data_IF_143684613982
#
_entry.id   IF_143684613982
#
_cell.length_a   1.000
_cell.length_b   1.000
_cell.length_c   1.000
_cell.angle_alpha   90.00
_cell.angle_beta   90.00
_cell.angle_gamma   90.00
#
_symmetry.space_group_name_H-M   'P 1'
#
loop_
_entity.id
_entity.type
_entity.pdbx_description
1 polymer ?
#
# COMPACT_ATOMS: atom_id res chain seq x y z
N UNK A 1 -5.80 -54.85 17.03
CA UNK A 1 -5.44 -53.79 17.91
C UNK A 1 -3.66 -52.90 17.68
N UNK A 2 -4.34 -51.94 16.81
CA UNK A 2 -2.79 -50.93 16.54
C UNK A 2 -3.38 -49.87 16.26
N UNK A 3 -3.18 -48.69 16.60
CA UNK A 3 -2.98 -47.38 17.02
C UNK A 3 -1.46 -46.77 16.40
N UNK A 4 -1.82 -45.78 15.44
CA UNK A 4 -0.73 -45.05 14.93
C UNK A 4 -1.05 -44.14 14.16
N UNK A 5 -1.52 -42.32 14.89
CA UNK A 5 -1.16 -41.59 14.97
C UNK A 5 -0.84 -40.34 13.40
N UNK A 6 -1.67 -39.48 14.14
CA UNK A 6 -1.81 -38.36 13.70
C UNK A 6 -0.08 -37.27 12.87
N UNK A 7 0.15 -37.12 11.79
CA UNK A 7 1.06 -35.93 11.86
C UNK A 7 0.35 -34.86 11.32
N UNK A 8 0.31 -33.92 12.53
CA UNK A 8 -0.03 -32.09 11.78
C UNK A 8 1.18 -31.82 11.54
N UNK A 9 1.84 -32.00 10.69
CA UNK A 9 3.14 -31.21 10.19
C UNK A 9 2.97 -30.83 8.47
N UNK A 10 2.18 -30.54 7.82
CA UNK A 10 1.75 -30.23 6.31
C UNK A 10 1.28 -28.55 6.09
N UNK A 11 1.28 -27.78 7.36
CA UNK A 11 0.73 -26.07 6.89
C UNK A 11 2.23 -25.22 7.02
N UNK A 12 3.13 -25.71 7.75
CA UNK A 12 3.91 -25.05 7.68
C UNK A 12 5.38 -24.73 6.78
N UNK A 13 4.79 -26.05 5.83
CA UNK A 13 5.85 -25.72 4.46
C UNK A 13 5.57 -24.59 3.26
N UNK A 14 4.15 -24.40 3.13
CA UNK A 14 3.63 -23.71 2.18
C UNK A 14 3.58 -22.45 2.55
N UNK A 15 4.17 -21.75 3.22
CA UNK A 15 4.33 -20.59 3.83
C UNK A 15 5.78 -19.77 3.65
N UNK A 16 6.53 -20.83 2.99
CA UNK A 16 7.69 -20.54 2.64
C UNK A 16 8.63 -20.75 1.80
N UNK A 17 7.51 -20.75 0.84
CA UNK A 17 7.81 -21.26 -0.81
C UNK A 17 7.29 -19.93 -1.94
N UNK A 18 6.33 -19.07 -0.69
CA UNK A 18 6.15 -17.94 -1.69
C UNK A 18 7.08 -16.65 -1.90
N UNK A 19 7.97 -16.59 -0.37
CA UNK A 19 8.78 -15.78 -0.42
C UNK A 19 9.88 -15.57 -0.68
N UNK A 20 10.49 -15.98 -2.17
CA UNK A 20 11.30 -15.85 -2.46
C UNK A 20 11.44 -15.83 -4.01
N UNK A 21 10.49 -14.52 -4.43
CA UNK A 21 10.35 -13.98 -5.34
C UNK A 21 11.38 -12.87 -5.38
N UNK A 22 12.88 -13.77 -6.20
CA UNK A 22 13.94 -13.38 -6.00
C UNK A 22 13.51 -12.11 -6.99
N UNK A 23 13.71 -10.98 -6.65
CA UNK A 23 14.17 -9.36 -7.45
C UNK A 23 15.46 -10.27 -8.05
N UNK A 24 14.83 -10.22 -9.43
CA UNK A 24 15.89 -10.07 -10.66
C UNK A 24 16.18 -8.44 -11.13
N UNK A 25 17.06 -7.89 -9.86
CA UNK A 25 17.00 -6.75 -10.80
C UNK A 25 17.31 -6.76 -12.23
N UNK A 26 16.63 -6.20 -13.08
CA UNK A 26 16.98 -6.51 -14.12
C UNK A 26 18.65 -5.82 -14.54
N UNK A 27 19.53 -6.57 -14.69
CA UNK A 27 20.99 -6.00 -14.73
C UNK A 27 21.18 -5.57 -16.33
N UNK A 28 20.81 -4.06 -16.11
CA UNK A 28 20.55 -3.60 -17.60
C UNK A 28 19.87 -2.28 -17.69
N UNK A 29 20.99 -1.32 -18.68
CA UNK A 29 20.69 -0.25 -19.16
C UNK A 29 20.73 0.85 -18.49
N UNK A 30 20.68 2.14 -18.48
CA UNK A 30 21.33 3.52 -18.07
C UNK A 30 20.55 3.58 -16.60
N UNK A 31 21.55 4.25 -15.74
CA UNK A 31 21.27 4.32 -14.39
C UNK A 31 20.15 5.11 -14.22
N UNK A 32 19.39 5.33 -13.22
CA UNK A 32 18.59 6.44 -12.65
C UNK A 32 19.56 6.99 -11.14
N UNK A 33 20.23 7.55 -11.38
CA UNK A 33 20.62 8.59 -10.67
C UNK A 33 19.78 9.37 -8.92
N UNK A 34 19.02 9.97 -9.23
CA UNK A 34 17.84 10.22 -8.64
C UNK A 34 16.30 10.81 -9.25
N UNK A 35 15.41 10.72 -8.35
CA UNK A 35 14.01 11.24 -8.87
C UNK A 35 13.55 11.68 -8.06
N UNK A 36 12.65 13.12 -8.42
CA UNK A 36 11.50 13.84 -8.12
C UNK A 36 10.20 13.94 -8.81
N UNK A 37 9.90 12.47 -8.45
CA UNK A 37 8.26 12.81 -8.87
C UNK A 37 7.37 12.23 -7.84
N UNK A 38 6.33 13.12 -7.38
CA UNK A 38 5.68 13.24 -6.50
C UNK A 38 4.81 11.22 -6.14
N UNK A 39 4.42 11.22 -5.02
CA UNK A 39 3.94 10.08 -5.05
C UNK A 39 2.19 9.84 -5.40
N UNK A 40 1.75 11.12 -5.23
CA UNK A 40 -0.12 11.64 -5.38
C UNK A 40 -0.25 12.82 -5.97
N UNK A 41 -1.08 13.32 -6.78
CA UNK A 41 -1.56 14.28 -7.29
C UNK A 41 -2.80 14.70 -7.78
N UNK A 42 -3.45 15.80 -7.22
CA UNK A 42 -4.33 15.98 -7.91
C UNK A 42 -5.11 16.14 -9.38
N UNK A 43 -6.19 15.41 -9.71
CA UNK A 43 -7.34 15.67 -10.76
C UNK A 43 -7.00 16.43 -11.20
N UNK A 44 -6.66 17.02 -12.53
CA UNK A 44 -6.44 18.52 -13.41
C UNK A 44 -5.89 19.59 -12.58
N UNK A 45 -5.10 19.61 -11.63
CA UNK A 45 -3.66 19.90 -11.10
C UNK A 45 -2.49 19.97 -12.14
N UNK A 46 -1.69 21.03 -12.07
CA UNK A 46 -0.30 21.15 -12.62
C UNK A 46 0.61 20.54 -11.95
N UNK A 47 1.80 19.24 -12.74
CA UNK A 47 2.19 18.77 -11.84
C UNK A 47 3.48 18.93 -12.60
N UNK A 48 4.69 18.75 -11.98
CA UNK A 48 5.97 18.41 -12.63
C UNK A 48 7.00 17.16 -12.00
N UNK A 49 7.58 16.12 -12.63
CA UNK A 49 8.45 15.31 -12.08
C UNK A 49 10.24 14.92 -12.69
N UNK A 50 10.55 15.35 -12.17
CA UNK A 50 12.08 15.46 -13.07
C UNK A 50 12.84 13.77 -12.64
N UNK A 51 13.14 13.40 -13.60
CA UNK A 51 14.46 12.36 -13.61
C UNK A 51 15.81 12.57 -13.89
N UNK A 52 16.51 12.40 -13.23
CA UNK A 52 18.35 12.22 -13.50
C UNK A 52 19.15 10.89 -14.08
N UNK A 53 19.26 10.74 -15.44
CA UNK A 53 19.71 9.62 -15.99
C UNK A 53 21.50 9.49 -15.78
N UNK A 54 21.94 8.35 -15.13
CA UNK A 54 23.84 8.37 -15.30
C UNK A 54 23.44 6.88 -16.00
N UNK A 55 24.96 7.09 -16.17
CA UNK A 55 25.72 5.61 -16.44
C UNK A 55 25.22 5.69 -17.71
N UNK A 56 25.13 6.03 -18.94
CA UNK A 56 24.42 6.60 -19.46
C UNK A 56 25.02 5.60 -21.17
N UNK A 57 25.99 5.40 -21.03
CA UNK A 57 26.93 4.45 -21.84
C UNK A 57 27.10 3.03 -21.30
N UNK A 58 26.53 2.89 -20.23
CA UNK A 58 27.01 1.42 -19.45
C UNK A 58 26.17 0.15 -19.89
N UNK A 59 26.58 -0.91 -20.23
CA UNK A 59 25.62 -1.99 -20.05
C UNK A 59 24.10 -2.02 -20.89
N UNK A 60 23.83 -2.04 -21.86
CA UNK A 60 25.57 -2.12 -23.19
C UNK A 60 26.54 -0.58 -23.28
N UNK A 61 27.47 -1.48 -23.38
CA UNK A 61 28.47 0.10 -24.28
C UNK A 61 27.43 0.51 -25.39
N UNK A 62 27.33 1.33 -25.57
CA UNK A 62 26.27 2.27 -26.55
C UNK A 62 27.23 3.90 -26.75
N UNK A 63 27.89 3.88 -27.79
CA UNK A 63 28.54 5.03 -27.82
C UNK A 63 27.32 6.62 -28.25
N UNK A 64 26.29 5.83 -28.92
CA UNK A 64 25.05 6.67 -29.25
C UNK A 64 23.95 6.08 -28.66
N UNK A 65 22.78 6.35 -28.27
CA UNK A 65 21.16 6.05 -28.59
C UNK A 65 20.51 7.59 -28.54
N UNK A 66 19.02 7.15 -28.58
CA UNK A 66 18.19 7.95 -28.51
C UNK A 66 17.20 7.50 -27.21
N UNK A 67 16.46 8.95 -26.66
CA UNK A 67 15.94 9.06 -25.35
C UNK A 67 14.34 9.30 -26.12
N UNK A 68 13.62 8.10 -25.69
CA UNK A 68 11.92 8.37 -25.36
C UNK A 68 11.41 8.26 -23.99
N UNK A 69 10.22 9.05 -23.88
CA UNK A 69 9.65 9.44 -22.81
C UNK A 69 7.91 9.28 -23.54
N UNK A 70 7.33 8.07 -22.03
CA UNK A 70 5.84 8.47 -22.35
C UNK A 70 4.97 9.01 -20.85
N UNK A 71 4.48 9.74 -20.51
CA UNK A 71 3.47 10.01 -19.73
C UNK A 71 1.80 9.95 -20.13
N UNK A 72 0.74 9.76 -19.17
CA UNK A 72 -0.45 9.82 -19.13
C UNK A 72 -0.72 11.54 -18.77
N UNK A 73 -0.20 12.06 -17.82
CA UNK A 73 -0.55 13.52 -17.93
C UNK A 73 -0.95 14.13 -19.68
N UNK A 74 -1.96 15.48 -18.96
CA UNK A 74 -2.67 15.88 -20.78
C UNK A 74 -1.67 17.11 -20.10
N UNK A 75 -1.38 17.86 -21.54
CA UNK A 75 -1.13 19.48 -21.87
C UNK A 75 0.38 19.16 -21.36
N UNK A 76 1.16 18.31 -21.58
CA UNK A 76 2.67 17.84 -21.73
C UNK A 76 3.36 19.02 -22.18
N UNK A 77 4.41 19.27 -21.48
CA UNK A 77 5.65 19.80 -22.04
C UNK A 77 6.56 18.93 -21.11
N UNK A 78 8.10 18.53 -22.09
CA UNK A 78 8.42 17.94 -22.03
C UNK A 78 10.14 18.38 -22.22
N UNK A 79 11.21 18.62 -20.86
CA UNK A 79 12.93 19.64 -21.44
C UNK A 79 13.77 18.10 -21.19
N UNK A 80 14.51 17.90 -21.59
CA UNK A 80 15.58 17.11 -21.67
C UNK A 80 16.42 17.86 -21.74
N UNK A 81 17.67 17.70 -20.58
CA UNK A 81 18.41 18.54 -20.01
C UNK A 81 20.33 17.88 -20.09
N UNK A 82 21.06 18.26 -20.63
CA UNK A 82 22.30 17.39 -20.63
C UNK A 82 23.50 17.76 -20.23
N UNK A 83 24.21 17.40 -19.22
CA UNK A 83 25.48 17.88 -18.38
C UNK A 83 27.23 17.32 -18.86
N UNK A 84 27.65 17.96 -18.52
CA UNK A 84 28.91 17.24 -18.64
C UNK A 84 29.57 16.74 -17.19
N UNK A 85 30.64 15.99 -17.30
CA UNK A 85 31.33 15.59 -16.00
C UNK A 85 31.43 16.53 -15.12
N UNK A 86 31.30 17.94 -15.28
CA UNK A 86 31.96 19.29 -14.83
C UNK A 86 30.71 19.65 -13.86
N UNK A 87 29.35 19.04 -14.35
CA UNK A 87 27.78 19.55 -13.98
C UNK A 87 27.51 20.94 -14.54
N UNK A 88 28.00 20.89 -15.96
CA UNK A 88 27.92 22.20 -16.27
C UNK A 88 26.70 21.56 -17.69
N UNK A 89 25.75 22.64 -18.13
CA UNK A 89 25.30 22.13 -18.17
C UNK A 89 25.62 22.42 -20.17
N UNK A 90 25.38 21.35 -21.26
CA UNK A 90 25.69 21.50 -22.87
C UNK A 90 24.81 21.76 -23.82
N UNK A 91 23.46 21.37 -23.44
CA UNK A 91 22.28 21.04 -24.75
C UNK A 91 21.21 21.15 -23.62
N UNK A 92 20.17 21.43 -24.47
CA UNK A 92 18.76 21.35 -23.87
C UNK A 92 17.92 21.21 -24.96
N UNK A 93 16.85 20.53 -24.86
CA UNK A 93 15.87 20.33 -25.39
C UNK A 93 13.97 20.12 -25.14
N UNK A 94 13.42 20.20 -25.95
CA UNK A 94 12.21 20.68 -25.45
C UNK A 94 10.99 19.85 -26.52
N UNK A 95 10.14 19.10 -25.92
CA UNK A 95 9.24 18.34 -26.74
C UNK A 95 7.53 18.78 -26.04
N UNK A 96 6.77 18.66 -26.34
CA UNK A 96 5.42 18.59 -26.72
C UNK A 96 4.31 17.56 -26.47
N UNK A 97 3.49 17.12 -25.61
CA UNK A 97 2.96 15.53 -26.06
C UNK A 97 3.11 14.85 -24.97
N UNK A 98 2.38 13.87 -25.23
CA UNK A 98 2.35 12.66 -24.38
C UNK A 98 3.31 11.76 -24.23
N UNK A 99 3.92 12.09 -25.35
CA UNK A 99 5.22 11.11 -26.18
C UNK A 99 6.16 11.90 -26.41
N UNK A 100 7.56 12.02 -26.20
CA UNK A 100 8.73 12.08 -27.15
C UNK A 100 9.39 11.15 -27.65
N UNK A 101 10.06 11.55 -28.72
CA UNK A 101 11.07 10.23 -29.04
C UNK A 101 12.23 11.89 -30.19
N UNK A 102 13.69 10.63 -30.18
CA UNK A 102 14.66 11.45 -30.62
C UNK A 102 15.51 12.16 -29.98
N UNK A 103 15.41 12.61 -29.04
CA UNK A 103 16.45 12.89 -27.94
C UNK A 103 17.71 12.26 -27.88
N UNK A 104 19.13 12.69 -28.99
CA UNK A 104 19.72 12.30 -28.77
C UNK A 104 20.78 12.23 -27.52
N UNK A 105 21.32 10.81 -27.38
CA UNK A 105 22.65 11.15 -26.58
C UNK A 105 23.98 9.94 -26.92
N UNK A 106 24.91 11.12 -26.63
CA UNK A 106 26.05 10.48 -27.30
C UNK A 106 27.28 10.75 -26.84
N UNK A 107 28.48 10.12 -26.87
CA UNK A 107 29.42 10.16 -26.07
C UNK A 107 30.46 10.95 -26.66
N UNK A 108 30.35 11.32 -27.68
CA UNK A 108 30.94 12.54 -28.65
C UNK A 108 30.86 13.89 -27.99
N UNK A 109 29.46 13.96 -27.57
CA UNK A 109 28.76 15.35 -27.06
C UNK A 109 29.24 15.68 -25.27
N UNK A 110 30.13 14.82 -24.74
CA UNK A 110 30.87 14.86 -23.56
C UNK A 110 29.98 14.99 -22.67
N UNK A 111 28.46 14.65 -22.48
CA UNK A 111 27.87 14.22 -21.77
C UNK A 111 27.58 12.89 -20.94
N UNK A 112 27.78 13.36 -19.63
CA UNK A 112 27.62 12.54 -18.34
C UNK A 112 26.06 12.09 -17.59
N UNK A 113 25.49 13.27 -17.96
CA UNK A 113 24.46 12.95 -16.90
C UNK A 113 23.42 13.97 -18.20
N UNK A 114 21.72 12.94 -17.90
CA UNK A 114 20.61 13.67 -18.40
C UNK A 114 19.36 14.02 -17.46
N UNK A 115 18.74 14.78 -17.42
CA UNK A 115 18.11 15.30 -16.50
C UNK A 115 16.77 15.58 -17.53
N UNK A 116 16.00 14.98 -17.93
CA UNK A 116 14.37 14.91 -18.18
C UNK A 116 13.34 15.14 -17.31
N UNK A 117 12.77 16.46 -17.51
CA UNK A 117 11.71 17.14 -16.85
C UNK A 117 10.37 16.45 -17.60
N UNK A 118 9.42 16.24 -17.05
CA UNK A 118 8.29 16.24 -17.64
C UNK A 118 7.30 17.59 -16.74
N UNK A 119 6.69 17.53 -17.44
CA UNK A 119 5.26 19.27 -16.74
C UNK A 119 3.95 18.99 -17.60
N UNK A 120 2.85 18.55 -16.66
CA UNK A 120 1.54 18.78 -17.12
C UNK A 120 0.56 18.75 -16.41
N UNK A 121 -0.65 18.10 -16.70
CA UNK A 121 -2.22 17.75 -15.98
C UNK A 121 -2.39 16.89 -15.63
N UNK A 122 -3.22 16.44 -14.58
CA UNK A 122 -2.91 15.09 -14.09
C UNK A 122 -4.56 14.66 -14.55
N UNK A 123 -4.15 13.09 -15.56
CA UNK A 123 -5.64 12.67 -16.04
C UNK A 123 -6.60 12.54 -14.74
N UNK A 124 -8.05 12.98 -15.36
CA UNK A 124 -9.17 12.43 -14.80
C UNK A 124 -9.09 10.49 -14.42
N UNK A 125 -9.54 10.52 -13.11
CA UNK A 125 -9.82 8.74 -13.23
C UNK A 125 -10.73 8.22 -13.73
N UNK A 126 -10.59 7.21 -14.24
CA UNK A 126 -11.86 6.61 -14.84
C UNK A 126 -12.43 5.37 -14.08
N UNK A 127 -11.44 4.95 -13.05
CA UNK A 127 -12.24 3.47 -12.61
C UNK A 127 -11.60 4.17 -11.01
N UNK A 128 -12.29 3.97 -9.83
CA UNK A 128 -11.73 3.89 -8.58
C UNK A 128 -11.33 2.68 -7.96
N UNK A 129 -9.99 2.55 -7.09
CA UNK A 129 -10.42 1.27 -6.34
C UNK A 129 -9.44 1.91 -4.93
N UNK A 130 -10.04 1.29 -4.49
CA UNK A 130 -9.38 1.27 -2.50
C UNK A 130 -8.29 0.60 -2.50
N UNK A 131 -8.02 -0.66 -2.78
CA UNK A 131 -6.96 -1.73 -2.47
C UNK A 131 -6.60 -2.52 -3.74
N UNK A 132 -5.81 -2.15 -4.93
CA UNK A 132 -4.45 -1.32 -4.71
C UNK A 132 -5.21 0.03 -5.06
N UNK A 133 -4.35 0.86 -4.91
CA UNK A 133 -5.20 2.08 -5.23
C UNK A 133 -5.34 2.75 -6.62
N UNK A 134 -5.50 3.48 -7.27
CA UNK A 134 -5.85 3.48 -8.81
C UNK A 134 -4.17 4.62 -8.70
N UNK A 135 -3.20 4.21 -10.14
CA UNK A 135 -2.22 4.76 -10.67
C UNK A 135 -2.30 5.33 -11.88
N UNK A 136 -1.52 6.86 -12.32
CA UNK A 136 -0.88 6.63 -13.85
C UNK A 136 0.20 6.69 -13.88
N UNK A 137 1.06 6.67 -14.96
CA UNK A 137 2.34 6.96 -15.50
C UNK A 137 2.69 8.11 -15.25
N UNK A 138 3.37 9.00 -14.37
CA UNK A 138 3.75 10.05 -14.26
C UNK A 138 4.86 10.36 -15.46
N UNK A 139 5.74 9.70 -15.39
CA UNK A 139 7.21 9.17 -16.54
C UNK A 139 6.99 7.90 -16.65
N UNK A 140 7.37 7.52 -18.18
CA UNK A 140 8.21 6.09 -18.23
C UNK A 140 9.72 6.52 -19.18
N UNK A 141 10.62 5.51 -19.15
CA UNK A 141 11.63 6.54 -20.51
C UNK A 141 11.89 4.73 -20.77
N UNK A 142 12.77 5.18 -21.76
CA UNK A 142 13.04 3.91 -22.67
C UNK A 142 14.29 4.32 -23.67
N UNK A 143 15.38 3.59 -23.56
CA UNK A 143 16.35 4.11 -24.27
C UNK A 143 16.25 2.78 -25.86
N UNK A 144 16.25 3.89 -26.89
CA UNK A 144 15.63 3.44 -28.57
C UNK A 144 17.11 3.48 -28.93
N UNK A 145 17.52 2.14 -29.82
CA UNK A 145 18.90 2.45 -31.03
C UNK A 145 18.96 2.39 -32.24
N UNK A 146 18.95 2.74 -32.85
CA UNK A 146 19.46 2.99 -34.23
C UNK A 146 18.97 1.51 -35.18
N UNK A 147 17.75 1.08 -35.67
CA UNK A 147 17.29 -0.34 -36.21
C UNK A 147 16.84 -0.59 -34.81
N UNK A 148 15.66 -0.32 -34.47
CA UNK A 148 14.36 0.15 -33.70
C UNK A 148 14.55 -1.15 -32.45
N UNK A 149 15.57 -1.35 -32.23
CA UNK A 149 15.83 -2.22 -30.39
C UNK A 149 15.15 -0.96 -29.62
N UNK A 150 14.45 -1.13 -28.47
CA UNK A 150 13.85 -0.35 -27.38
C UNK A 150 14.34 -1.59 -25.72
N UNK A 151 15.08 -0.36 -24.78
CA UNK A 151 15.10 -1.34 -23.80
C UNK A 151 13.97 -0.43 -22.78
N UNK A 152 13.55 -0.80 -22.20
CA UNK A 152 13.08 0.29 -20.46
C UNK A 152 14.53 0.61 -20.11
N UNK A 153 13.80 1.76 -19.80
CA UNK A 153 14.51 2.45 -18.18
C UNK A 153 13.84 1.86 -17.09
N UNK A 154 12.92 2.88 -16.65
CA UNK A 154 12.14 2.73 -16.14
C UNK A 154 10.59 3.48 -15.52
N UNK A 155 9.50 3.12 -14.81
CA UNK A 155 8.24 3.83 -15.08
C UNK A 155 8.27 3.96 -13.58
N UNK A 156 7.68 5.59 -13.49
CA UNK A 156 7.21 5.88 -12.17
C UNK A 156 5.37 6.39 -12.24
N UNK A 157 4.80 5.52 -11.48
CA UNK A 157 3.34 5.73 -11.77
C UNK A 157 3.02 6.37 -10.21
N UNK A 158 1.98 7.19 -10.01
CA UNK A 158 1.87 8.21 -9.61
C UNK A 158 -0.08 8.00 -9.30
N UNK A 159 0.17 7.92 -7.82
CA UNK A 159 -1.60 7.98 -7.55
C UNK A 159 -2.02 9.20 -8.10
N UNK A 160 -2.86 9.27 -8.78
CA UNK A 160 -4.36 10.35 -8.48
C UNK A 160 -5.49 10.20 -8.07
N UNK A 161 -5.66 11.32 -7.25
CA UNK A 161 -7.18 11.88 -6.11
C UNK A 161 -8.05 12.61 -6.88
N UNK A 162 -9.36 12.58 -6.68
CA UNK A 162 -10.12 13.84 -6.17
C UNK A 162 -9.81 14.28 -4.70
N UNK A 163 -10.70 15.82 -4.66
CA UNK A 163 -10.64 15.59 -3.14
C UNK A 163 -11.89 14.63 -2.69
N UNK A 164 -12.75 14.62 -3.20
CA UNK A 164 -13.81 13.55 -2.46
C UNK A 164 -13.04 11.90 -2.64
N UNK A 165 -12.88 11.55 -2.92
CA UNK A 165 -11.89 10.51 -3.45
C UNK A 165 -10.75 10.30 -1.82
N UNK A 166 -10.21 11.39 -1.84
CA UNK A 166 -8.77 11.50 -0.76
C UNK A 166 -9.94 11.22 0.72
N UNK A 167 -10.60 12.46 1.06
CA UNK A 167 -11.65 12.39 1.95
C UNK A 167 -12.54 11.17 1.96
N UNK A 168 -12.33 10.22 1.26
CA UNK A 168 -13.48 8.85 1.61
C UNK A 168 -12.22 7.45 2.14
N UNK A 169 -11.16 7.70 0.87
CA UNK A 169 -10.40 7.39 1.40
C UNK A 169 -9.62 6.89 3.15
N UNK A 170 -9.26 8.28 3.42
CA UNK A 170 -8.56 8.56 4.94
C UNK A 170 -9.76 8.08 5.84
N UNK A 171 -11.38 7.82 5.41
CA UNK A 171 -12.30 7.43 6.45
C UNK A 171 -12.49 5.92 6.53
N UNK A 172 -12.13 5.21 5.19
CA UNK A 172 -12.25 4.11 5.13
C UNK A 172 -10.81 3.52 5.87
N UNK A 173 -9.71 4.34 5.81
CA UNK A 173 -8.40 3.59 6.50
C UNK A 173 -8.76 4.19 8.05
N UNK A 174 -9.59 4.87 8.51
CA UNK A 174 -9.76 5.01 10.09
C UNK A 174 -10.78 3.94 10.34
N UNK A 175 -11.66 3.66 9.61
CA UNK A 175 -12.49 2.34 9.97
C UNK A 175 -11.80 1.09 9.92
N UNK A 176 -11.02 0.59 8.91
CA UNK A 176 -10.22 -0.35 8.96
C UNK A 176 -8.90 -0.63 9.95
N UNK A 177 -8.40 0.82 10.69
CA UNK A 177 -7.55 0.96 11.78
C UNK A 177 -8.44 0.61 12.93
N UNK A 178 -9.33 1.01 13.02
CA UNK A 178 -10.21 0.92 14.19
C UNK A 178 -11.00 -0.38 14.39
N UNK A 179 -11.47 -0.93 13.30
CA UNK A 179 -11.11 -2.74 13.19
C UNK A 179 -10.41 -3.82 13.90
N UNK A 180 -9.51 -3.31 12.96
CA UNK A 180 -7.94 -4.19 13.29
C UNK A 180 -7.69 -3.83 14.79
N UNK A 181 -7.77 -2.83 15.17
CA UNK A 181 -7.20 -2.40 16.94
C UNK A 181 -9.01 -3.27 17.88
N UNK A 182 -9.92 -4.25 17.46
CA UNK A 182 -10.48 -4.37 18.83
C UNK A 182 -10.17 -6.00 18.41
N UNK A 183 -9.25 -6.03 19.34
CA UNK A 183 -8.79 -7.66 19.33
C UNK A 183 -10.09 -8.27 20.53
N UNK A 184 -10.57 -9.41 20.26
CA UNK A 184 -11.63 -10.41 21.17
C UNK A 184 -12.48 -10.03 20.88
N UNK A 185 -12.99 -9.21 20.29
CA UNK A 185 -14.87 -9.05 20.06
C UNK A 185 -15.20 -9.36 18.50
N UNK A 186 -16.16 -9.65 18.52
CA UNK A 186 -17.13 -10.38 17.21
C UNK A 186 -16.85 -8.82 16.39
N UNK A 187 -16.39 -8.28 15.31
CA UNK A 187 -16.30 -7.36 14.37
C UNK A 187 -17.01 -7.53 13.43
N UNK A 188 -17.73 -8.97 12.80
CA UNK A 188 -18.24 -9.26 11.99
C UNK A 188 -19.24 -8.28 11.28
N UNK A 189 -19.82 -7.50 11.70
CA UNK A 189 -20.75 -6.48 11.13
C UNK A 189 -20.20 -5.04 10.48
N UNK A 190 -19.17 -4.73 11.57
CA UNK A 190 -18.34 -4.02 11.22
C UNK A 190 -17.43 -4.39 10.20
N UNK A 191 -16.81 -5.20 9.91
CA UNK A 191 -15.80 -5.72 8.49
C UNK A 191 -17.52 -5.81 7.48
N UNK A 192 -18.54 -6.15 7.71
CA UNK A 192 -19.57 -5.58 6.63
C UNK A 192 -19.67 -4.21 6.17
N UNK A 193 -20.31 -3.63 7.24
CA UNK A 193 -20.03 -2.33 6.71
C UNK A 193 -18.63 -1.73 5.69
N UNK A 194 -17.55 -2.25 6.52
CA UNK A 194 -16.54 -1.39 5.70
C UNK A 194 -16.35 -1.91 4.54
N UNK A 195 -16.72 -3.40 3.98
CA UNK A 195 -16.84 -4.10 2.57
C UNK A 195 -17.45 -2.98 1.75
N UNK A 196 -19.16 -2.61 2.31
CA UNK A 196 -19.69 -2.15 1.36
C UNK A 196 -18.97 -0.54 0.91
N UNK A 197 -18.77 -0.33 2.34
CA UNK A 197 -17.94 1.38 2.07
C UNK A 197 -16.81 0.93 1.06
N UNK A 198 -15.87 -0.11 1.01
CA UNK A 198 -14.95 -0.27 -0.46
C UNK A 198 -15.71 -0.30 -1.85
N UNK A 199 -16.68 -1.07 -1.51
CA UNK A 199 -17.72 -1.50 -2.74
C UNK A 199 -18.45 -0.11 -3.30
N UNK A 200 -18.99 0.92 -2.10
CA UNK A 200 -18.90 2.28 -2.93
C UNK A 200 -17.70 3.30 -3.36
N UNK A 201 -17.24 3.25 -2.45
CA UNK A 201 -16.10 3.96 -3.07
C UNK A 201 -15.24 3.11 -4.47
N UNK A 202 -15.47 2.04 -4.64
CA UNK A 202 -15.25 1.77 -5.82
C UNK A 202 -15.99 1.84 -7.34
N UNK A 203 -17.23 2.16 -6.97
CA UNK A 203 -18.60 2.64 -7.53
C UNK A 203 -18.31 4.32 -7.78
N UNK A 204 -17.40 5.25 -7.08
CA UNK A 204 -17.17 6.13 -7.28
C UNK A 204 -18.61 7.12 -6.06
N UNK A 205 -18.74 6.10 -5.02
CA UNK A 205 -20.21 6.75 -4.42
C UNK A 205 -19.44 7.02 -3.41
N UNK A 206 -18.64 8.76 -3.46
CA UNK A 206 -17.36 8.87 -2.07
C UNK A 206 -18.59 9.32 -0.73
N UNK A 207 -19.51 9.70 -0.81
CA UNK A 207 -20.38 9.94 0.14
C UNK A 207 -21.04 8.50 0.94
N UNK A 208 -21.48 8.34 0.36
CA UNK A 208 -22.41 6.48 0.44
C UNK A 208 -20.64 5.77 1.55
N UNK A 209 -19.54 5.45 0.74
CA UNK A 209 -18.50 5.21 1.43
C UNK A 209 -18.15 5.76 2.44
N UNK A 210 -17.86 7.27 3.05
CA UNK A 210 -17.86 7.80 4.05
C UNK A 210 -18.91 7.32 4.87
N UNK A 211 -19.96 7.22 4.75
CA UNK A 211 -21.18 7.35 5.65
C UNK A 211 -21.29 5.77 6.62
N UNK A 212 -20.40 4.97 5.50
CA UNK A 212 -20.83 3.33 5.40
C UNK A 212 -19.44 3.02 6.40
N UNK A 213 -18.15 3.68 5.96
CA UNK A 213 -16.85 3.64 7.09
C UNK A 213 -17.15 3.73 8.44
N UNK A 214 -17.85 5.10 8.94
CA UNK A 214 -18.42 5.99 10.08
C UNK A 214 -19.36 4.53 10.84
N UNK A 215 -20.26 4.21 9.72
CA UNK A 215 -21.26 3.38 10.59
C UNK A 215 -20.13 2.02 10.81
N UNK A 216 -19.14 1.22 10.09
CA UNK A 216 -18.32 0.20 10.67
C UNK A 216 -17.61 0.83 11.64
N UNK A 217 -16.99 2.03 11.80
CA UNK A 217 -16.17 2.94 13.06
C UNK A 217 -16.38 2.63 14.28
N UNK A 218 -18.25 3.02 13.89
CA UNK A 218 -18.99 2.77 15.01
C UNK A 218 -19.68 1.67 15.51
N UNK A 219 -19.86 0.37 14.47
CA UNK A 219 -19.93 -1.31 15.11
C UNK A 219 -18.75 -1.60 15.69
N UNK A 220 -17.35 -1.11 15.00
CA UNK A 220 -16.24 -1.84 15.93
C UNK A 220 -16.20 -1.79 17.25
N UNK A 221 -16.34 -0.16 17.48
CA UNK A 221 -16.44 0.43 19.25
C UNK A 221 -17.26 0.18 19.62
N UNK A 222 -18.60 -0.70 19.24
CA UNK A 222 -19.78 -0.81 20.00
C UNK A 222 -19.16 -2.82 20.21
N UNK A 223 -18.96 -3.14 19.37
CA UNK A 223 -17.91 -4.95 19.61
C UNK A 223 -17.63 -4.59 21.19
N UNK A 224 -16.50 -3.63 20.68
CA UNK A 224 -15.42 -3.56 21.81
C UNK A 224 -15.83 -3.27 23.19
N UNK A 225 -17.13 -2.16 23.23
CA UNK A 225 -17.80 -2.09 24.38
C UNK A 225 -18.18 -3.26 25.02
N UNK A 226 -19.43 -3.84 24.46
CA UNK A 226 -19.77 -5.11 24.60
C UNK A 226 -18.89 -5.71 24.82
N UNK A 227 -17.64 -6.60 24.28
CA UNK A 227 -17.62 -7.32 24.65
C UNK A 227 -16.29 -7.18 26.14
N UNK A 228 -15.80 -5.81 26.64
CA UNK A 228 -15.44 -5.35 28.16
C UNK A 228 -16.73 -5.80 29.03
N UNK A 229 -17.68 -5.30 28.36
CA UNK A 229 -18.90 -5.57 29.89
C UNK A 229 -19.52 -7.14 30.05
N UNK A 230 -18.98 -8.04 28.98
CA UNK A 230 -19.30 -9.44 28.94
C UNK A 230 -18.34 -9.95 29.55
N UNK A 231 -16.89 -9.16 29.43
CA UNK A 231 -15.77 -9.94 30.48
C UNK A 231 -15.97 -9.58 31.98
N UNK A 232 -16.48 -8.20 31.60
CA UNK A 232 -16.40 -7.86 33.26
C UNK A 232 -17.71 -8.67 33.66
N UNK A 233 -19.14 -9.49 33.34
CA UNK A 233 -19.62 -9.75 33.83
C UNK A 233 -19.42 -11.26 34.19
N UNK A 234 -18.50 -11.75 32.98
CA UNK A 234 -18.31 -13.68 33.23
C UNK A 234 -17.23 -13.21 34.09
N UNK A 235 -16.47 -12.34 34.47
CA UNK A 235 -15.18 -12.09 35.85
C UNK A 235 -16.05 -12.36 36.86
N UNK A 236 -16.87 -11.42 37.25
CA UNK A 236 -17.93 -11.27 38.13
C UNK A 236 -18.27 -12.50 38.69
N UNK A 237 -18.89 -13.18 37.59
CA UNK A 237 -19.93 -14.71 38.12
C UNK A 237 -19.08 -15.32 38.81
N UNK A 238 -17.85 -15.64 37.87
CA UNK A 238 -16.25 -16.35 38.42
C UNK A 238 -16.39 -16.50 39.71
N UNK A 239 -16.01 -15.03 40.20
CA UNK A 239 -15.68 -14.24 41.61
C UNK A 239 -16.77 -15.08 42.56
N UNK A 240 -17.85 -14.77 42.03
CA UNK A 240 -19.11 -15.05 43.11
C UNK A 240 -18.80 -16.68 43.16
N UNK A 241 -18.85 -17.04 42.63
CA UNK A 241 -19.06 -19.28 42.45
C UNK A 241 -17.66 -19.36 43.12
N UNK A 242 -16.41 -18.86 43.31
CA UNK A 242 -15.22 -19.22 43.81
C UNK A 242 -15.97 -18.73 45.25
N UNK A 243 -16.27 -17.72 45.46
CA UNK A 243 -16.71 -17.45 47.32
C UNK A 243 -17.62 -17.92 47.79
N UNK A 244 -18.70 -18.75 47.02
CA UNK A 244 -19.83 -19.28 46.91
C UNK A 244 -19.14 -20.94 47.72
N UNK A 245 -17.72 -21.26 46.92
CA UNK A 245 -17.95 -22.69 46.71
C UNK A 245 -16.38 -22.30 48.29
N UNK A 246 -15.99 -21.67 48.42
CA UNK A 246 -15.15 -21.51 49.72
C UNK A 246 -16.23 -21.12 51.09
N UNK A 247 -17.05 -20.46 50.75
CA UNK A 247 -17.94 -20.33 52.01
C UNK A 247 -19.12 -21.89 52.04
N UNK A 248 -19.11 -22.26 51.25
CA UNK A 248 -19.86 -23.72 51.21
C UNK A 248 -19.09 -24.78 51.86
N UNK A 249 -17.96 -24.99 51.16
CA UNK A 249 -16.69 -25.97 51.68
C UNK A 249 -15.68 -25.37 53.12
N UNK A 250 -16.08 -24.02 53.40
CA UNK A 250 -15.74 -23.93 55.17
C UNK A 250 -17.24 -24.69 55.77
N UNK A 251 -18.53 -24.34 55.77
CA UNK A 251 -19.44 -24.71 56.65
C UNK A 251 -19.49 -26.15 56.45
N UNK A 252 -19.29 -26.77 55.34
CA UNK A 252 -19.20 -27.82 55.07
C UNK A 252 -17.98 -28.68 56.24
N UNK A 253 -16.49 -28.05 56.07
CA UNK A 253 -15.78 -28.67 57.16
C UNK A 253 -16.12 -28.32 58.52
N UNK A 254 -16.66 -27.19 59.07
CA UNK A 254 -17.31 -26.47 60.18
C UNK A 254 -18.19 -27.90 60.92
N UNK A 255 -19.31 -27.79 59.80
CA UNK A 255 -20.59 -28.85 60.41
C UNK A 255 -20.18 -30.52 60.30
N UNK A 256 -18.76 -30.78 59.77
CA UNK A 256 -18.29 -32.07 60.28
C UNK A 256 -17.51 -32.47 61.72
N UNK A 257 -17.19 -30.82 62.62
CA UNK A 257 -16.78 -30.90 63.57
C UNK A 257 -17.85 -31.24 65.02
N UNK A 258 -19.32 -30.40 64.77
CA UNK A 258 -20.12 -30.98 65.56
C UNK A 258 -20.83 -32.69 65.46
N UNK A 259 -20.07 -33.62 65.16
CA UNK A 259 -20.42 -34.76 65.57
C UNK A 259 -20.13 -35.31 66.53
N UNK A 260 -20.99 -35.46 67.74
CA UNK A 260 -20.74 -36.19 68.81
C UNK A 260 -20.38 -35.88 70.28
N UNK A 261 -21.29 -34.74 70.45
CA UNK A 261 -21.04 -35.35 72.08
C UNK A 261 -22.18 -35.57 72.96
N UNK A 262 -22.87 -36.76 72.79
CA UNK A 262 -23.61 -37.77 73.06
C UNK A 262 -23.09 -38.85 74.28
N UNK A 263 -22.55 -38.42 75.32
CA UNK A 263 -22.64 -38.44 77.13
C UNK A 263 -23.58 -37.76 77.55
N UNK A 264 -24.34 -36.91 77.42
CA UNK A 264 -25.60 -36.82 78.68
C UNK A 264 -26.85 -37.91 78.25
#
# INVERSE_FOLDING_TARGET
>A
MTKTSWSRSSKLALALVVLLSALVAPAGAVSVASDDVPSEAQVDSKVTASVTLDELYKNPQLESWSLAGSTELKDVTWTVTYYDQTGAKVDQQSFDGQNFSGAQVAADDGTSEVEVKVTGTVPAVKEYSYDPAQTFTAVSLNQTREGGSSNHIQTWDVNHYTEDSAAARAKLDSAQATIASVSGANTKEAQQSFDNAVDAYNSGNFDLATTLAEEAETRANKAKQSSQTTQLLIYAAGGLVVVALLAGGFLYWKSQQQTHDKLG
#
